data_IF_028816383145
#
_entry.id   IF_028816383145
#
_cell.length_a   1.000
_cell.length_b   1.000
_cell.length_c   1.000
_cell.angle_alpha   90.00
_cell.angle_beta   90.00
_cell.angle_gamma   90.00
#
_symmetry.space_group_name_H-M   'P 1'
#
loop_
_entity.id
_entity.type
_entity.pdbx_description
1 polymer ?
#
# COMPACT_ATOMS: atom_id res chain seq x y z
N UNK A 1 21.74 5.64 -28.36
CA UNK A 1 20.88 5.11 -27.34
C UNK A 1 21.79 3.71 -27.39
N UNK A 2 21.58 3.26 -25.43
CA UNK A 2 22.65 2.04 -25.53
C UNK A 2 22.05 1.09 -24.96
N UNK A 3 22.06 0.04 -24.79
CA UNK A 3 21.59 -0.84 -24.63
C UNK A 3 21.10 -1.07 -23.12
N UNK A 4 21.89 -0.54 -22.82
CA UNK A 4 21.24 -0.01 -20.83
C UNK A 4 20.06 0.56 -20.57
N UNK A 5 19.60 1.41 -21.55
CA UNK A 5 18.76 2.42 -21.51
C UNK A 5 17.34 1.30 -21.79
N UNK A 6 17.88 0.48 -22.86
CA UNK A 6 16.46 -0.74 -23.38
C UNK A 6 16.27 -1.10 -22.29
N UNK A 7 17.21 -2.28 -20.95
CA UNK A 7 17.28 -2.42 -20.41
C UNK A 7 16.74 -2.13 -19.11
N UNK A 8 16.55 -0.67 -19.11
CA UNK A 8 16.17 0.14 -17.77
C UNK A 8 14.68 -0.11 -17.87
N UNK A 9 14.53 0.18 -18.83
CA UNK A 9 13.40 0.59 -19.82
C UNK A 9 12.12 -0.45 -19.21
N UNK A 10 12.74 -1.60 -19.83
CA UNK A 10 12.09 -3.32 -19.26
C UNK A 10 11.79 -3.25 -17.63
N UNK A 11 13.02 -2.75 -17.02
CA UNK A 11 13.18 -2.90 -15.76
C UNK A 11 12.37 -2.08 -15.13
N UNK A 12 12.06 -0.55 -15.51
CA UNK A 12 10.73 0.23 -15.22
C UNK A 12 9.55 -0.01 -15.24
N UNK A 13 8.76 -0.51 -16.43
CA UNK A 13 8.01 -1.57 -16.54
C UNK A 13 7.07 -1.82 -15.07
N UNK A 14 8.62 -3.18 -14.24
CA UNK A 14 8.26 -3.85 -13.47
C UNK A 14 8.05 -3.28 -12.31
N UNK A 15 8.78 -2.03 -11.98
CA UNK A 15 9.04 -1.18 -11.18
C UNK A 15 8.28 -0.10 -10.90
N UNK A 16 7.21 0.44 -11.92
CA UNK A 16 6.79 1.77 -12.76
C UNK A 16 5.79 2.08 -11.62
N UNK A 17 5.38 2.81 -10.96
CA UNK A 17 4.32 2.79 -10.10
C UNK A 17 2.94 3.72 -10.61
N UNK A 18 1.43 3.16 -10.27
CA UNK A 18 0.57 3.49 -10.77
C UNK A 18 -0.24 4.87 -9.35
N UNK A 19 -1.12 5.34 -9.78
CA UNK A 19 -1.92 6.03 -9.18
C UNK A 19 -2.54 5.82 -7.92
N UNK A 20 -1.85 5.18 -7.04
CA UNK A 20 -2.91 4.35 -6.19
C UNK A 20 -4.36 4.38 -5.41
N UNK A 21 -4.54 6.07 -5.75
CA UNK A 21 -6.10 6.40 -5.25
C UNK A 21 -7.24 5.75 -6.91
N UNK A 22 -6.10 5.96 -7.65
CA UNK A 22 -7.49 5.52 -8.85
C UNK A 22 -7.30 3.44 -8.71
N UNK A 23 -6.12 3.21 -7.45
CA UNK A 23 -6.93 1.81 -7.37
C UNK A 23 -8.05 1.50 -6.32
N UNK A 24 -8.53 2.24 -5.64
CA UNK A 24 -9.48 2.25 -4.87
C UNK A 24 -11.05 2.46 -4.74
N UNK A 25 -11.49 1.40 -4.42
CA UNK A 25 -13.07 1.35 -5.13
C UNK A 25 -13.55 2.34 -4.04
N UNK A 26 -14.78 2.56 -4.82
CA UNK A 26 -15.70 3.77 -4.03
C UNK A 26 -15.89 3.55 -2.50
N UNK A 27 -16.12 2.40 -1.91
CA UNK A 27 -16.35 2.35 -0.72
C UNK A 27 -15.24 2.78 0.10
N UNK A 28 -13.99 2.85 -0.11
CA UNK A 28 -12.77 3.11 0.51
C UNK A 28 -12.14 4.30 0.45
N UNK A 29 -12.52 4.85 -0.98
CA UNK A 29 -12.25 6.05 -1.11
C UNK A 29 -13.30 7.15 -0.24
N UNK A 30 -14.65 6.49 -0.19
CA UNK A 30 -16.03 7.52 1.18
C UNK A 30 -15.12 7.31 2.16
N UNK A 31 -14.52 6.25 2.84
CA UNK A 31 -13.90 6.06 3.74
C UNK A 31 -12.77 6.87 4.12
N UNK A 32 -11.89 7.61 3.03
CA UNK A 32 -10.71 8.26 3.05
C UNK A 32 -10.73 9.25 3.33
N UNK A 33 -10.01 10.35 4.15
CA UNK A 33 -9.58 11.41 4.99
C UNK A 33 -8.86 12.14 3.98
N UNK A 34 -8.98 13.98 3.29
CA UNK A 34 -8.43 14.31 2.89
C UNK A 34 -6.91 14.45 4.06
N UNK A 35 -6.00 14.89 3.71
CA UNK A 35 -4.94 15.40 4.40
C UNK A 35 -4.97 16.16 5.92
N UNK A 36 -5.78 17.12 5.69
CA UNK A 36 -5.52 18.04 6.49
C UNK A 36 -7.19 18.51 6.82
N UNK A 37 -7.20 18.43 8.14
CA UNK A 37 -6.97 18.57 9.51
C UNK A 37 -6.80 17.13 9.77
N UNK A 38 -5.99 16.45 10.09
CA UNK A 38 -5.85 14.92 10.48
C UNK A 38 -6.13 14.60 11.99
N UNK A 39 -7.09 13.53 12.28
CA UNK A 39 -7.13 13.44 14.00
C UNK A 39 -6.15 12.47 13.97
N UNK A 40 -5.71 12.74 15.81
CA UNK A 40 -4.76 11.77 15.91
C UNK A 40 -5.50 10.14 15.84
N UNK A 41 -4.32 9.53 15.25
CA UNK A 41 -4.36 7.75 15.18
C UNK A 41 -3.61 6.93 14.23
N UNK A 42 -3.64 6.37 13.43
CA UNK A 42 -3.06 5.26 12.56
C UNK A 42 -3.91 5.11 11.19
N UNK A 43 -2.64 5.52 10.20
CA UNK A 43 -3.35 5.69 8.55
C UNK A 43 -2.83 5.22 7.64
N UNK A 44 -2.85 5.08 6.83
CA UNK A 44 -2.29 4.37 5.26
C UNK A 44 -2.59 5.44 4.45
N UNK A 45 -1.66 6.09 3.94
CA UNK A 45 -1.38 7.26 3.28
C UNK A 45 -1.33 7.14 1.86
N UNK A 46 -2.19 7.19 1.01
CA UNK A 46 -2.48 7.29 -0.24
C UNK A 46 -1.92 8.52 -0.87
N UNK A 47 -0.93 8.33 -1.29
CA UNK A 47 -0.47 9.53 -2.76
C UNK A 47 -0.63 9.46 -3.85
N UNK A 48 -1.88 10.21 -4.57
CA UNK A 48 -2.66 10.01 -5.65
C UNK A 48 -1.65 11.28 -7.02
N UNK A 49 -2.02 11.50 -8.01
CA UNK A 49 -1.35 12.55 -8.68
C UNK A 49 -1.68 13.97 -8.01
N UNK A 50 -3.21 13.87 -8.29
CA UNK A 50 -3.97 14.53 -7.75
C UNK A 50 -4.20 14.97 -6.45
N UNK A 51 -4.20 14.41 -5.98
CA UNK A 51 -4.61 14.21 -4.33
C UNK A 51 -3.93 12.91 -3.55
N UNK A 52 -3.83 13.33 -2.34
CA UNK A 52 -3.85 12.60 -1.33
C UNK A 52 -4.64 12.17 -0.54
N UNK A 53 -4.99 11.36 -0.19
CA UNK A 53 -5.82 10.71 0.88
C UNK A 53 -5.45 9.69 1.90
N UNK A 54 -5.86 9.77 3.25
CA UNK A 54 -5.88 9.05 4.61
C UNK A 54 -6.82 8.37 5.00
N UNK A 55 -6.56 7.05 4.93
CA UNK A 55 -7.16 5.58 5.25
C UNK A 55 -7.07 5.49 6.23
N UNK A 56 -8.12 5.84 7.66
CA UNK A 56 -8.03 5.56 9.01
C UNK A 56 -7.91 4.02 9.12
N UNK A 57 -6.95 3.76 10.22
CA UNK A 57 -6.85 2.05 10.49
C UNK A 57 -8.01 2.44 11.99
N UNK A 58 -8.53 1.00 12.11
CA UNK A 58 -8.71 0.90 13.39
C UNK A 58 -8.10 -0.45 13.97
N UNK A 59 -8.46 -0.90 15.02
CA UNK A 59 -8.04 -2.02 16.08
C UNK A 59 -8.49 -3.13 15.28
N UNK A 60 -8.96 -3.70 14.02
CA UNK A 60 -9.24 -4.78 13.47
C UNK A 60 -8.30 -5.28 12.71
N UNK A 61 -7.96 -5.71 11.97
CA UNK A 61 -7.05 -7.05 11.24
C UNK A 61 -7.32 -6.46 9.26
N UNK A 62 -6.61 -5.86 9.14
CA UNK A 62 -6.91 -5.72 7.51
C UNK A 62 -6.21 -6.40 6.59
N UNK A 63 -7.42 -7.19 5.59
CA UNK A 63 -6.46 -7.66 4.53
C UNK A 63 -6.77 -6.66 3.74
N UNK A 64 -5.42 -6.55 2.89
CA UNK A 64 -5.10 -5.95 1.45
C UNK A 64 -4.77 -6.48 0.37
N UNK A 65 -5.67 -6.47 -0.76
CA UNK A 65 -5.31 -7.34 -2.20
C UNK A 65 -6.24 -7.03 -3.25
N UNK A 66 -6.23 -7.42 -4.27
CA UNK A 66 -7.05 -7.05 -5.59
C UNK A 66 -8.58 -7.80 -5.21
N UNK A 67 -8.71 -8.68 -4.39
CA UNK A 67 -9.67 -9.69 -4.07
C UNK A 67 -10.72 -9.11 -3.60
N UNK A 68 -12.13 -9.51 -3.76
CA UNK A 68 -13.22 -8.80 -3.61
C UNK A 68 -13.24 -8.71 -1.74
N UNK A 69 -12.97 -9.65 -1.37
CA UNK A 69 -13.02 -10.50 -0.20
C UNK A 69 -11.99 -8.91 0.67
N UNK A 70 -11.42 -8.49 0.11
CA UNK A 70 -10.16 -7.79 1.08
C UNK A 70 -10.65 -6.33 1.35
N UNK A 71 -10.57 -6.51 2.82
CA UNK A 71 -10.93 -4.95 3.07
C UNK A 71 -10.64 -3.45 2.37
N UNK A 72 -8.97 -3.95 2.25
CA UNK A 72 -8.49 -2.70 1.48
C UNK A 72 -8.19 -3.31 -0.45
N UNK A 73 -9.35 -3.30 -1.07
CA UNK A 73 -9.03 -3.72 -2.24
C UNK A 73 -8.35 -2.57 -2.91
N UNK A 74 -7.26 -3.22 -3.77
CA UNK A 74 -6.33 -2.44 -4.81
C UNK A 74 -6.51 -2.80 -6.05
N UNK A 75 -7.33 -2.63 -6.65
CA UNK A 75 -8.04 -2.77 -8.42
C UNK A 75 -6.68 -2.66 -9.32
N UNK A 76 -5.68 -3.28 -9.06
CA UNK A 76 -4.47 -2.86 -10.35
C UNK A 76 -3.58 -4.84 -10.10
N UNK A 77 -3.78 -5.05 -11.59
CA UNK A 77 -3.30 -6.49 -11.94
C UNK A 77 -1.60 -6.80 -11.02
N UNK A 78 -0.99 -6.19 -10.85
CA UNK A 78 -0.15 -6.30 -9.99
C UNK A 78 0.08 -6.66 -8.56
N UNK A 79 -1.37 -6.64 -8.01
CA UNK A 79 -1.42 -6.88 -6.40
C UNK A 79 -2.15 -8.46 -6.54
N UNK A 80 -1.57 -9.12 -5.85
CA UNK A 80 -2.41 -10.27 -5.62
C UNK A 80 -3.71 -10.68 -5.31
N UNK A 81 -4.06 -11.24 -5.51
CA UNK A 81 -6.08 -11.22 -4.60
C UNK A 81 -6.05 -11.20 -2.91
N UNK A 82 -5.37 -11.89 -2.55
CA UNK A 82 -4.56 -11.80 -1.52
C UNK A 82 -3.32 -11.34 -0.91
N UNK A 83 -2.94 -10.03 -0.72
CA UNK A 83 -1.57 -9.69 -0.88
C UNK A 83 -1.05 -9.36 0.20
N UNK A 84 -1.59 -8.98 1.71
CA UNK A 84 -0.24 -8.62 2.82
C UNK A 84 -1.87 -8.67 4.03
N UNK A 85 -0.87 -8.50 4.87
CA UNK A 85 -2.40 -8.56 6.17
C UNK A 85 -2.09 -7.25 7.16
N UNK A 86 -2.67 -6.30 7.66
CA UNK A 86 -1.99 -5.46 8.60
C UNK A 86 -2.42 -5.59 9.67
N UNK A 87 -1.76 -5.73 10.61
CA UNK A 87 -2.46 -6.29 12.41
C UNK A 87 -1.93 -5.25 13.19
N UNK A 88 -3.17 -4.50 13.61
CA UNK A 88 -2.56 -3.70 14.55
C UNK A 88 -2.05 -3.85 15.50
N UNK A 89 -1.34 -3.58 16.75
CA UNK A 89 -0.77 -3.64 17.76
C UNK A 89 -0.98 -2.85 18.73
N UNK A 90 -0.57 -2.85 19.85
CA UNK A 90 -0.92 -2.22 20.98
C UNK A 90 0.48 -0.64 20.66
N UNK A 91 1.94 -1.51 20.04
CA UNK A 91 2.38 -0.15 19.70
C UNK A 91 2.63 -0.14 18.17
N UNK A 92 1.72 0.54 17.26
CA UNK A 92 1.99 0.41 15.33
C UNK A 92 1.21 -0.62 15.04
N UNK A 93 1.63 -0.87 13.61
CA UNK A 93 1.40 -2.54 13.07
C UNK A 93 2.06 -3.06 12.45
N UNK A 94 1.98 -4.48 12.70
CA UNK A 94 2.99 -5.56 11.65
C UNK A 94 2.88 -5.91 10.58
N UNK A 95 2.76 -5.64 9.54
CA UNK A 95 2.66 -6.13 7.92
C UNK A 95 2.88 -7.14 7.90
N UNK A 96 2.48 -8.40 7.30
CA UNK A 96 2.35 -9.81 7.06
C UNK A 96 2.15 -9.92 5.06
N UNK A 97 3.04 -10.35 4.53
CA UNK A 97 2.69 -11.08 3.28
C UNK A 97 1.84 -12.34 3.06
N UNK A 98 0.61 -12.28 2.40
CA UNK A 98 0.04 -13.10 2.14
C UNK A 98 -0.10 -14.08 1.14
N UNK A 99 1.65 -14.70 0.92
CA UNK A 99 1.50 -15.50 -0.18
C UNK A 99 1.52 -14.62 -1.63
N UNK A 100 1.83 -13.34 -1.53
CA UNK A 100 1.55 -12.32 -2.85
C UNK A 100 2.48 -12.87 -3.77
N UNK A 101 2.31 -12.69 -5.25
CA UNK A 101 3.15 -13.09 -6.58
C UNK A 101 4.16 -12.50 -6.46
N UNK A 102 4.29 -11.05 -6.37
CA UNK A 102 5.78 -10.08 -6.37
C UNK A 102 6.30 -10.04 -5.39
N UNK A 103 6.01 -10.22 -3.80
CA UNK A 103 6.08 -9.72 -2.77
C UNK A 103 5.41 -8.46 -2.00
N UNK A 104 5.72 -8.39 -0.98
CA UNK A 104 5.65 -7.36 -0.30
C UNK A 104 6.90 -6.34 0.20
N UNK A 105 6.82 -5.18 -0.08
CA UNK A 105 8.47 -4.17 0.51
C UNK A 105 8.30 -3.54 1.26
N UNK A 106 8.73 -2.86 2.56
CA UNK A 106 8.81 -1.96 3.29
C UNK A 106 10.35 -1.45 3.43
N UNK A 107 9.92 -0.18 2.61
CA UNK A 107 11.10 0.40 2.53
C UNK A 107 12.61 -0.14 1.36
N UNK A 108 11.39 -0.40 0.50
CA UNK A 108 12.44 -1.24 -0.86
C UNK A 108 13.22 -2.93 -0.20
N UNK A 109 12.60 -3.06 0.64
CA UNK A 109 12.91 -4.26 1.40
C UNK A 109 11.94 -5.56 1.22
N UNK A 110 12.12 -6.74 0.74
CA UNK A 110 11.47 -7.78 0.43
C UNK A 110 11.31 -8.17 2.42
N UNK A 111 9.69 -8.10 2.74
CA UNK A 111 9.57 -8.98 3.66
C UNK A 111 8.37 -9.63 4.00
N UNK A 112 8.71 -11.06 4.64
CA UNK A 112 7.58 -12.00 5.17
C UNK A 112 6.77 -11.17 6.43
N UNK A 113 7.21 -10.68 7.05
CA UNK A 113 6.89 -9.39 8.09
C UNK A 113 7.69 -8.79 8.77
N UNK A 114 7.11 -7.36 9.01
CA UNK A 114 7.59 -6.01 9.26
C UNK A 114 6.65 -5.25 10.39
N UNK A 115 7.37 -4.74 11.58
CA UNK A 115 6.63 -4.25 12.50
C UNK A 115 7.07 -2.84 11.62
N UNK A 116 5.83 -1.86 11.36
CA UNK A 116 5.64 -0.26 11.23
C UNK A 116 6.09 0.71 11.76
N UNK A 117 6.58 1.61 11.30
CA UNK A 117 6.75 2.49 12.07
C UNK A 117 6.56 4.02 11.13
N UNK A 118 6.15 4.95 11.14
CA UNK A 118 5.48 5.72 10.99
C UNK A 118 6.60 6.56 10.14
N UNK A 119 5.90 7.02 8.69
CA UNK A 119 6.42 7.32 7.65
C UNK A 119 7.11 5.68 6.75
N UNK A 120 6.77 4.34 7.45
CA UNK A 120 7.37 3.36 6.65
C UNK A 120 6.30 3.59 5.18
N UNK A 121 7.29 3.25 3.96
CA UNK A 121 7.01 2.96 2.67
C UNK A 121 6.61 1.36 2.66
N UNK A 122 5.98 1.28 1.72
CA UNK A 122 4.60 -0.09 1.59
C UNK A 122 4.56 -0.21 0.10
N UNK A 123 5.37 -1.20 -0.33
CA UNK A 123 4.64 -1.76 -2.02
C UNK A 123 4.32 -2.57 -2.16
N UNK A 124 3.05 -2.79 -2.70
CA UNK A 124 2.77 -3.78 -3.40
C UNK A 124 2.35 -4.28 -4.61
N UNK A 125 3.17 -4.65 -5.14
CA UNK A 125 3.06 -5.06 -6.89
C UNK A 125 3.59 -3.16 -6.75
N UNK A 126 2.82 -2.57 -7.93
CA UNK A 126 3.06 -1.54 -8.18
C UNK A 126 2.46 -0.14 -7.48
N UNK A 127 2.09 -0.70 -6.68
CA UNK A 127 1.22 0.02 -5.45
C UNK A 127 1.88 0.51 -3.94
N UNK A 128 2.38 1.81 -4.20
CA UNK A 128 2.43 2.55 -2.41
C UNK A 128 1.95 3.57 -2.16
N UNK A 129 2.05 2.77 -1.05
CA UNK A 129 1.23 3.47 -0.01
C UNK A 129 2.28 3.63 1.72
N UNK A 130 1.74 4.46 2.34
CA UNK A 130 2.53 4.69 3.32
C UNK A 130 2.16 4.51 4.58
N UNK A 131 2.65 3.98 5.70
CA UNK A 131 1.96 3.73 7.31
C UNK A 131 2.43 5.14 8.05
N UNK A 132 1.13 5.88 8.59
CA UNK A 132 1.30 6.94 9.41
C UNK A 132 0.83 6.84 10.40
N UNK A 133 1.39 7.44 11.77
CA UNK A 133 0.78 7.60 13.30
C UNK A 133 1.25 8.88 13.34
N UNK A 134 -0.07 9.47 13.90
CA UNK A 134 -0.13 11.02 14.26
C UNK A 134 -0.31 11.41 15.63
#
# INVERSE_FOLDING_TARGET
>A
MTPETLIRSTHDQQTERVDPVECLDDTMRNRARPVQPVEPGRYLEVQGRDQTLLIPLSDEVLHIGRGLASDLRLDESSVSRRHAILVPRSSGARLLDDRSSYGTFVNGRPVQQADLLDGDVIVLGRVMLRYLEV
#
